data_IF_919106063943
#
_entry.id   IF_919106063943
#
_cell.length_a   1.000
_cell.length_b   1.000
_cell.length_c   1.000
_cell.angle_alpha   90.00
_cell.angle_beta   90.00
_cell.angle_gamma   90.00
#
_symmetry.space_group_name_H-M   'P 1'
#
loop_
_entity.id
_entity.type
_entity.pdbx_description
1 polymer ?
#
# COMPACT_ATOMS: atom_id res chain seq x y z
N UNK A 1 -2.52 9.96 6.79
CA UNK A 1 -1.36 9.95 7.00
C UNK A 1 -0.75 11.06 5.58
N UNK A 2 0.44 11.76 5.84
CA UNK A 2 0.75 12.83 4.67
C UNK A 2 2.52 12.68 4.85
N UNK A 3 2.86 12.85 3.21
CA UNK A 3 4.04 12.66 2.96
C UNK A 3 4.55 14.36 2.97
N UNK A 4 5.84 14.10 4.00
CA UNK A 4 6.21 15.48 4.63
C UNK A 4 7.74 15.88 3.48
N UNK A 5 8.08 14.77 3.17
CA UNK A 5 9.45 14.93 2.90
C UNK A 5 9.51 13.80 1.50
N UNK A 6 10.89 13.67 1.07
CA UNK A 6 10.69 12.67 0.03
C UNK A 6 10.63 11.22 0.28
N UNK A 7 11.15 11.03 1.42
CA UNK A 7 11.13 9.47 2.45
C UNK A 7 10.45 9.89 3.88
N UNK A 8 10.02 10.83 4.18
CA UNK A 8 9.03 11.32 5.35
C UNK A 8 7.52 11.27 5.55
N UNK A 9 7.23 10.36 5.95
CA UNK A 9 5.73 10.24 6.11
C UNK A 9 5.03 10.78 7.60
N UNK A 10 4.19 11.70 7.68
CA UNK A 10 3.35 12.53 8.65
C UNK A 10 1.90 11.59 9.22
N UNK A 11 1.89 10.61 10.07
CA UNK A 11 0.85 10.17 10.57
C UNK A 11 0.04 11.00 11.77
N UNK A 12 -1.00 11.76 11.71
CA UNK A 12 -1.70 12.27 12.66
C UNK A 12 -2.94 11.68 13.19
N UNK A 13 -2.98 11.46 14.13
CA UNK A 13 -4.50 11.06 14.77
C UNK A 13 -5.28 12.64 15.21
N UNK A 14 -6.55 12.47 14.48
CA UNK A 14 -7.06 13.19 14.16
C UNK A 14 -8.07 13.38 15.61
N UNK A 15 -8.19 13.10 16.46
CA UNK A 15 -8.90 12.50 17.43
C UNK A 15 -8.37 13.55 18.65
N UNK A 16 -7.38 13.15 19.21
CA UNK A 16 -5.89 13.63 19.74
C UNK A 16 -5.25 14.81 19.39
N UNK A 17 -4.64 14.58 18.30
CA UNK A 17 -3.22 16.02 17.81
C UNK A 17 -2.50 14.71 17.69
N UNK A 18 -2.28 13.60 18.50
CA UNK A 18 -0.80 13.13 18.37
C UNK A 18 -0.48 12.78 17.22
N UNK A 19 0.63 12.95 16.84
CA UNK A 19 1.88 12.77 15.79
C UNK A 19 2.54 12.28 15.56
N UNK A 20 3.10 11.18 14.24
CA UNK A 20 4.25 10.13 14.61
C UNK A 20 5.11 10.10 13.18
N UNK A 21 5.84 10.72 12.96
CA UNK A 21 6.66 10.89 11.71
C UNK A 21 7.79 9.56 11.74
N UNK A 22 6.89 8.90 10.36
CA UNK A 22 8.04 7.69 9.81
C UNK A 22 8.74 8.30 8.57
N UNK A 23 10.20 7.75 8.78
CA UNK A 23 11.08 7.93 7.63
C UNK A 23 11.50 6.83 7.39
N UNK A 24 11.62 6.48 5.70
CA UNK A 24 11.80 6.02 5.44
C UNK A 24 13.30 5.06 4.55
N UNK A 25 13.56 4.08 4.11
CA UNK A 25 14.67 3.94 3.58
C UNK A 25 14.81 4.60 2.03
N UNK A 26 13.79 4.84 1.48
CA UNK A 26 13.91 5.39 0.48
C UNK A 26 12.80 6.44 -0.39
N UNK A 27 13.01 7.16 -0.87
CA UNK A 27 11.74 7.65 -1.64
C UNK A 27 9.94 7.39 -1.36
N UNK A 28 9.43 7.81 -0.75
CA UNK A 28 7.89 7.37 -0.84
C UNK A 28 7.43 7.64 -2.21
N UNK A 29 6.90 6.68 -3.09
CA UNK A 29 6.31 7.10 -3.92
C UNK A 29 4.64 6.80 -4.33
N UNK A 30 3.94 6.05 -3.27
CA UNK A 30 2.52 5.85 -3.43
C UNK A 30 2.03 5.51 -1.71
N UNK A 31 1.25 5.77 -1.21
CA UNK A 31 0.79 5.25 -0.15
C UNK A 31 -1.29 5.35 -0.04
N UNK A 32 -1.43 4.97 0.78
CA UNK A 32 -3.02 4.36 1.35
C UNK A 32 -3.31 4.19 2.87
N UNK A 33 -3.72 4.68 3.26
CA UNK A 33 -4.52 5.12 4.43
C UNK A 33 -5.86 4.65 4.96
N UNK A 34 -6.14 3.00 5.18
CA UNK A 34 -7.60 2.31 5.89
C UNK A 34 -7.42 2.84 7.01
N UNK A 35 -8.68 2.36 7.74
CA UNK A 35 -8.65 2.17 9.59
C UNK A 35 -8.08 1.30 10.26
N UNK A 36 -7.23 0.25 9.63
CA UNK A 36 -6.09 -0.59 10.10
C UNK A 36 -4.81 -0.47 9.86
N UNK A 37 -4.59 -0.10 8.77
CA UNK A 37 -3.52 -0.35 7.60
C UNK A 37 -3.25 0.89 7.10
N UNK A 38 -2.21 1.19 7.39
CA UNK A 38 -1.07 2.47 6.28
C UNK A 38 0.02 1.93 5.36
N UNK A 39 -0.51 1.56 4.28
CA UNK A 39 0.69 1.01 3.47
C UNK A 39 1.39 2.12 2.48
N UNK A 40 2.92 2.22 2.72
CA UNK A 40 3.52 2.77 2.56
C UNK A 40 4.79 2.11 0.96
N UNK A 41 4.35 2.62 -0.31
CA UNK A 41 5.36 2.45 -1.09
C UNK A 41 6.47 3.22 -1.36
N UNK A 42 7.48 2.28 -1.51
CA UNK A 42 8.92 3.28 -1.08
C UNK A 42 9.67 2.94 -3.06
N UNK A 43 10.29 3.73 -3.43
CA UNK A 43 11.49 2.89 -4.76
C UNK A 43 11.59 1.65 -4.25
N UNK A 44 11.87 0.98 -3.57
CA UNK A 44 12.29 -0.34 -3.36
C UNK A 44 11.43 -1.20 -2.63
N UNK A 45 10.56 -0.68 -1.88
CA UNK A 45 9.75 -1.53 -0.68
C UNK A 45 8.16 -1.42 -0.36
N UNK A 46 7.75 -2.05 -0.38
CA UNK A 46 6.36 -2.10 0.41
C UNK A 46 6.64 -2.05 1.41
N UNK A 47 5.86 -0.75 2.88
CA UNK A 47 6.55 -1.28 3.99
C UNK A 47 4.60 -1.06 4.07
N UNK A 48 4.41 -1.88 5.77
CA UNK A 48 3.14 -2.00 5.76
C UNK A 48 2.33 -2.08 7.45
N UNK A 49 1.87 -0.98 7.75
CA UNK A 49 2.21 -0.61 9.32
C UNK A 49 0.59 -0.82 9.66
N UNK A 50 0.44 -1.69 10.73
CA UNK A 50 -0.78 -1.66 11.44
C UNK A 50 -1.54 -0.40 12.04
N UNK A 51 -2.50 0.62 11.91
CA UNK A 51 -2.72 1.84 12.56
C UNK A 51 -2.52 1.81 14.26
N UNK A 52 -2.45 0.41 14.96
CA UNK A 52 -2.43 0.28 16.42
C UNK A 52 -0.52 0.60 16.71
N UNK A 53 -0.22 0.12 15.67
CA UNK A 53 1.59 0.29 15.95
C UNK A 53 2.30 0.50 14.47
N UNK A 54 2.75 1.73 14.31
CA UNK A 54 3.46 2.54 13.35
C UNK A 54 5.04 1.84 13.53
N UNK A 55 5.14 1.15 14.58
CA UNK A 55 7.03 0.92 14.61
C UNK A 55 7.54 -0.38 13.98
N UNK A 56 6.63 -1.31 13.70
CA UNK A 56 6.69 -2.70 13.53
C UNK A 56 6.20 -3.30 12.20
N UNK A 57 6.19 -2.30 10.83
CA UNK A 57 6.15 -2.60 9.64
C UNK A 57 6.75 -4.16 8.86
N UNK A 58 5.32 -4.60 8.16
CA UNK A 58 5.60 -5.82 7.50
C UNK A 58 6.49 -5.13 5.94
N UNK A 59 7.57 -5.33 5.70
CA UNK A 59 8.45 -4.81 4.66
C UNK A 59 8.29 -6.01 3.79
N UNK A 60 8.45 -5.72 2.20
CA UNK A 60 8.41 -6.48 1.09
C UNK A 60 9.08 -5.74 0.27
N UNK A 61 10.53 -6.38 -0.25
CA UNK A 61 11.17 -6.06 -1.47
C UNK A 61 10.16 -5.83 -2.81
N UNK A 62 10.32 -4.54 -3.49
CA UNK A 62 9.76 -4.70 -4.94
C UNK A 62 10.47 -4.97 -5.99
N UNK A 63 9.65 -5.75 -6.94
CA UNK A 63 10.27 -5.61 -8.08
C UNK A 63 10.49 -5.15 -8.99
N UNK A 64 9.48 -3.93 -9.23
CA UNK A 64 8.61 -2.85 -10.29
C UNK A 64 8.08 -2.05 -9.45
N UNK A 65 7.27 -1.29 -10.31
CA UNK A 65 6.82 0.15 -9.77
C UNK A 65 5.42 0.29 -9.57
N UNK A 66 5.08 0.28 -8.46
CA UNK A 66 3.71 0.33 -8.29
C UNK A 66 2.96 0.96 -8.80
N UNK A 67 2.06 1.34 -8.87
CA UNK A 67 0.78 2.47 -9.95
C UNK A 67 -0.49 2.15 -9.04
N UNK A 68 -1.01 1.36 -8.16
CA UNK A 68 -2.23 1.35 -7.46
C UNK A 68 -1.93 0.52 -6.34
N UNK A 69 -2.82 1.43 -5.32
CA UNK A 69 -3.11 0.78 -4.06
C UNK A 69 -4.41 0.70 -3.76
N UNK A 70 -5.47 -0.74 -3.55
CA UNK A 70 -6.76 -0.24 -3.07
C UNK A 70 -7.15 -1.12 -1.28
N UNK A 71 -7.47 -0.36 -0.56
CA UNK A 71 -7.40 -1.49 0.35
C UNK A 71 -9.23 -1.86 0.38
N UNK A 72 -9.03 -3.45 1.33
CA UNK A 72 -10.42 -3.29 1.70
C UNK A 72 -10.15 -3.94 3.48
N UNK A 73 -11.00 -4.64 4.51
CA UNK A 73 -10.74 -5.31 5.82
C UNK A 73 -9.95 -5.93 5.90
N UNK A 74 -9.87 -7.62 5.10
CA UNK A 74 -8.94 -8.65 5.16
C UNK A 74 -7.88 -8.21 4.59
N UNK A 75 -7.74 -7.43 3.54
CA UNK A 75 -6.31 -7.73 1.93
C UNK A 75 -6.44 -6.20 1.27
N UNK A 76 -5.60 -6.32 1.35
CA UNK A 76 -5.19 -4.96 -0.43
C UNK A 76 -5.00 -5.24 -1.91
N UNK A 77 -5.16 -4.52 -2.53
CA UNK A 77 -4.85 -5.04 -3.78
C UNK A 77 -3.79 -3.61 -4.24
N UNK A 78 -2.41 -4.79 -4.93
CA UNK A 78 -1.55 -3.60 -5.37
C UNK A 78 -1.25 -4.34 -7.14
N UNK A 79 -1.07 -3.04 -7.60
CA UNK A 79 -0.62 -3.36 -9.19
C UNK A 79 0.95 -2.68 -9.44
N UNK A 80 2.42 -3.53 -9.79
CA UNK A 80 2.84 -3.06 -10.16
C UNK A 80 3.36 -3.86 -11.44
N UNK A 81 4.41 -3.32 -12.19
CA UNK A 81 4.90 -3.16 -13.29
C UNK A 81 5.33 -4.84 -14.10
N UNK A 82 5.83 -5.61 -12.60
CA UNK A 82 6.28 -7.27 -13.60
C UNK A 82 5.48 -8.00 -12.66
N UNK A 83 5.05 -7.59 -11.52
CA UNK A 83 3.69 -9.10 -11.25
C UNK A 83 2.67 -8.82 -11.79
N UNK A 84 1.81 -7.31 -12.32
CA UNK A 84 0.48 -7.03 -12.47
C UNK A 84 0.08 -6.62 -10.95
N UNK A 85 -1.39 -6.97 -11.14
CA UNK A 85 -2.27 -7.01 -10.37
C UNK A 85 -2.40 -8.39 -9.36
N UNK A 86 -2.22 -7.71 -7.99
CA UNK A 86 -2.11 -8.77 -6.75
C UNK A 86 -2.74 -8.37 -5.81
N UNK A 87 -3.65 -9.27 -5.07
CA UNK A 87 -4.16 -9.59 -3.77
C UNK A 87 -3.08 -9.79 -2.88
N UNK A 88 -2.85 -9.16 -1.41
CA UNK A 88 -2.22 -9.38 -0.60
C UNK A 88 -2.35 -9.37 0.68
N UNK A 89 -2.25 -10.11 1.46
CA UNK A 89 -2.69 -9.76 2.75
C UNK A 89 -1.62 -9.24 3.65
N UNK A 90 -2.50 -8.51 5.01
CA UNK A 90 -1.62 -7.21 5.42
C UNK A 90 -0.12 -8.20 6.36
N UNK A 91 0.19 -9.36 6.12
CA UNK A 91 1.20 -10.00 6.57
C UNK A 91 2.19 -9.75 5.65
N UNK A 92 1.61 -9.26 4.23
CA UNK A 92 2.60 -9.37 3.01
C UNK A 92 2.98 -10.52 2.12
N UNK A 93 1.97 -11.28 2.29
CA UNK A 93 2.02 -12.69 1.66
C UNK A 93 0.80 -12.63 0.32
N UNK A 94 1.36 -13.14 -0.23
CA UNK A 94 0.42 -12.89 -1.80
C UNK A 94 -0.63 -13.95 -1.56
N UNK A 95 -1.92 -13.26 -1.94
CA UNK A 95 -2.91 -14.45 -1.69
C UNK A 95 -3.81 -14.75 -3.54
N UNK A 96 -4.05 -13.93 -4.07
CA UNK A 96 -4.26 -14.00 -5.14
C UNK A 96 -3.27 -13.13 -6.29
N UNK A 97 -3.79 -13.52 -7.76
CA UNK A 97 -3.07 -12.65 -8.66
C UNK A 97 -4.04 -12.77 -9.77
N UNK A 98 -5.22 -12.01 -9.84
CA UNK A 98 -6.13 -12.04 -10.84
C UNK A 98 -5.72 -11.89 -12.16
N UNK A 99 -5.87 -12.46 -13.51
CA UNK A 99 -5.26 -11.66 -14.76
C UNK A 99 -6.26 -12.39 -15.92
N UNK A 100 -6.48 -11.77 -16.97
CA UNK A 100 -7.27 -11.92 -18.10
C UNK A 100 -6.45 -11.89 -19.57
N UNK A 101 -6.91 -11.98 -20.12
CA UNK A 101 -6.07 -12.26 -21.37
C UNK A 101 -6.01 -11.05 -22.04
N UNK A 102 -4.85 -10.23 -22.83
CA UNK A 102 -5.03 -8.52 -23.30
C UNK A 102 -4.62 -7.58 -21.76
N UNK A 103 -4.89 -7.81 -20.90
CA UNK A 103 -4.75 -7.20 -19.02
C UNK A 103 -4.05 -5.84 -19.78
N UNK A 104 -3.49 -4.82 -19.42
CA UNK A 104 -2.91 -4.17 -19.22
C UNK A 104 -2.69 -3.46 -18.10
N UNK A 105 -1.69 -3.76 -17.38
CA UNK A 105 -1.57 -3.69 -15.80
C UNK A 105 -1.41 -2.07 -15.28
N UNK A 106 -0.28 -1.42 -16.57
CA UNK A 106 -0.07 0.26 -16.50
C UNK A 106 -1.40 0.95 -16.70
N UNK A 107 -2.45 0.09 -17.50
CA UNK A 107 -3.69 0.85 -17.88
C UNK A 107 -4.98 1.15 -16.52
N UNK A 108 -4.68 0.19 -15.38
CA UNK A 108 -5.08 0.13 -14.30
C UNK A 108 -4.80 1.53 -13.25
N UNK A 109 -6.17 1.75 -13.08
CA UNK A 109 -6.17 2.67 -11.82
C UNK A 109 -7.30 2.87 -10.85
N UNK A 110 -7.55 3.39 -10.15
CA UNK A 110 -8.91 4.05 -9.19
C UNK A 110 -9.97 4.16 -9.56
N UNK A 111 -10.10 4.40 -11.36
CA UNK A 111 -11.46 4.51 -11.63
C UNK A 111 -11.89 3.77 -12.63
N UNK A 112 -10.87 2.36 -12.83
CA UNK A 112 -11.20 1.42 -13.81
C UNK A 112 -11.52 0.32 -12.81
N UNK A 113 -11.04 -0.21 -10.92
CA UNK A 113 -10.50 -1.37 -10.27
C UNK A 113 -11.32 -0.45 -9.13
N UNK A 114 -12.62 -1.76 -8.84
CA UNK A 114 -13.25 -1.56 -7.40
C UNK A 114 -12.90 -2.58 -6.67
N UNK A 115 -12.01 -2.54 -5.91
CA UNK A 115 -12.06 -3.72 -4.57
C UNK A 115 -12.30 -3.68 -3.59
N UNK A 116 -12.87 -4.83 -2.94
CA UNK A 116 -14.04 -4.80 -1.75
C UNK A 116 -13.77 -6.09 -0.98
N UNK A 117 -14.06 -6.34 0.30
CA UNK A 117 -14.21 -7.85 1.09
C UNK A 117 -15.46 -8.49 0.12
N UNK A 118 -16.11 -9.97 0.56
CA UNK A 118 -16.97 -10.33 -0.38
C UNK A 118 -17.85 -9.82 1.10
N UNK A 119 -19.29 -11.04 1.10
CA UNK A 119 -20.23 -10.43 1.74
C UNK A 119 -20.11 -11.83 2.75
#
# INVERSE_FOLDING_TARGET
ARQTGVDTVTVTNVIDGHREDLTFKDRVTEMSLSTSHLIVVTATQVCIHATSNFNTPHIIELRGTVSLILQSAPHFLMVDTVSGMQVLGYDGRPLSQPKFPAMRADALTSATVGFAADL
#
